data_IF_391471884332
#
_entry.id   IF_391471884332
#
_cell.length_a   1.000
_cell.length_b   1.000
_cell.length_c   1.000
_cell.angle_alpha   90.00
_cell.angle_beta   90.00
_cell.angle_gamma   90.00
#
_symmetry.space_group_name_H-M   'P 1'
#
loop_
_entity.id
_entity.type
_entity.pdbx_description
1 polymer ?
#
# COMPACT_ATOMS: atom_id res chain seq x y z
N UNK A 1 16.85 31.01 3.50
CA UNK A 1 16.22 29.71 4.96
C UNK A 1 16.67 28.08 4.65
N UNK A 2 17.32 27.42 5.42
CA UNK A 2 17.44 25.81 5.34
C UNK A 2 15.82 25.02 5.19
N UNK A 3 15.95 24.43 4.57
CA UNK A 3 14.86 23.51 4.13
C UNK A 3 14.11 22.89 5.63
N UNK A 4 13.03 22.78 5.99
CA UNK A 4 12.41 22.08 7.08
C UNK A 4 12.70 20.16 6.66
N UNK A 5 12.25 19.71 7.54
CA UNK A 5 12.76 18.40 7.47
C UNK A 5 11.59 18.00 6.22
N UNK A 6 10.33 18.05 6.34
CA UNK A 6 9.25 17.98 5.71
C UNK A 6 9.52 18.01 3.78
N UNK A 7 10.43 19.33 3.96
CA UNK A 7 10.83 19.61 2.43
C UNK A 7 11.70 18.66 1.77
N UNK A 8 12.46 18.14 3.14
CA UNK A 8 13.82 17.11 2.43
C UNK A 8 13.14 15.92 2.52
N UNK A 9 11.99 15.41 3.12
CA UNK A 9 11.53 14.22 3.07
C UNK A 9 10.91 14.30 1.78
N UNK A 10 10.41 14.92 1.37
CA UNK A 10 9.11 15.66 -0.28
C UNK A 10 10.02 15.53 -0.97
N UNK A 11 11.98 15.95 -0.75
CA UNK A 11 12.43 16.06 -2.29
C UNK A 11 13.21 14.69 -1.86
N UNK A 12 12.96 13.94 -1.41
CA UNK A 12 13.97 12.37 -1.52
C UNK A 12 12.89 11.56 -1.83
N UNK A 13 11.79 11.95 -1.63
CA UNK A 13 10.64 11.00 -2.54
C UNK A 13 10.55 11.24 -4.03
N UNK A 14 10.38 12.24 -4.33
CA UNK A 14 10.23 13.01 -5.46
C UNK A 14 12.02 12.48 -6.42
N UNK A 15 13.14 12.58 -5.96
CA UNK A 15 13.91 11.82 -6.61
C UNK A 15 14.02 10.43 -6.85
N UNK A 16 13.91 9.94 -5.54
CA UNK A 16 13.39 8.23 -6.02
C UNK A 16 12.54 7.89 -6.53
N UNK A 17 11.01 8.54 -6.97
CA UNK A 17 10.52 8.37 -7.80
C UNK A 17 10.74 8.41 -9.27
N UNK A 18 11.41 9.65 -9.67
CA UNK A 18 11.82 10.05 -10.53
C UNK A 18 13.08 9.01 -11.50
N UNK A 19 13.73 8.98 -10.37
CA UNK A 19 14.74 7.69 -10.49
C UNK A 19 14.69 6.28 -10.56
N UNK A 20 13.54 5.82 -10.13
CA UNK A 20 13.08 4.37 -9.84
C UNK A 20 11.75 4.04 -10.94
N UNK A 21 11.15 5.09 -10.37
CA UNK A 21 9.64 4.77 -10.86
C UNK A 21 9.26 4.24 -9.51
N UNK A 22 7.72 4.42 -9.74
CA UNK A 22 7.12 4.08 -8.16
C UNK A 22 7.59 3.46 -7.31
N UNK A 23 6.81 1.84 -7.97
CA UNK A 23 7.10 0.65 -7.57
C UNK A 23 8.23 0.65 -7.32
N UNK A 24 9.19 0.40 -7.41
CA UNK A 24 10.60 0.36 -7.17
C UNK A 24 11.22 1.32 -6.00
N UNK A 25 11.00 2.68 -6.26
CA UNK A 25 10.90 3.51 -5.26
C UNK A 25 10.51 3.11 -3.73
N UNK A 26 9.21 2.46 -3.80
CA UNK A 26 8.23 1.63 -2.67
C UNK A 26 9.49 0.84 -1.90
N UNK A 27 9.78 -0.41 -2.70
CA UNK A 27 10.63 -1.52 -2.44
C UNK A 27 11.92 -1.25 -1.77
N UNK A 28 12.55 0.34 -2.27
CA UNK A 28 14.00 0.96 -1.88
C UNK A 28 13.80 1.27 -0.65
N UNK A 29 12.68 1.86 -0.58
CA UNK A 29 12.08 2.50 1.17
C UNK A 29 12.13 1.17 1.92
N UNK A 30 11.31 0.20 1.68
CA UNK A 30 11.08 -0.90 2.57
C UNK A 30 12.05 -1.48 2.77
N UNK A 31 13.15 -1.55 2.00
CA UNK A 31 14.58 -2.12 2.20
C UNK A 31 15.15 -1.60 4.06
N UNK A 32 14.99 0.05 3.53
CA UNK A 32 15.90 0.54 4.91
C UNK A 32 14.87 0.71 5.89
N UNK A 33 13.45 0.15 5.99
CA UNK A 33 12.77 0.74 6.83
C UNK A 33 12.00 -0.71 7.47
N UNK A 34 12.72 -1.50 8.45
CA UNK A 34 12.00 -2.76 9.15
C UNK A 34 10.75 -3.36 8.39
N UNK A 35 9.58 -2.60 8.20
CA UNK A 35 8.85 -2.16 8.68
C UNK A 35 7.95 -2.52 10.31
N UNK A 36 6.72 -2.32 10.67
CA UNK A 36 6.44 -2.63 11.88
C UNK A 36 4.92 -3.30 11.51
N UNK A 37 4.74 -4.27 12.34
CA UNK A 37 3.98 -4.87 12.29
C UNK A 37 3.83 -6.34 12.51
N UNK A 38 3.18 -7.23 13.19
CA UNK A 38 2.87 -8.75 13.34
C UNK A 38 1.71 -9.12 12.60
N UNK A 39 1.68 -8.88 11.25
CA UNK A 39 0.47 -9.53 10.39
C UNK A 39 0.46 -10.94 10.22
N UNK A 40 1.00 -11.52 10.64
CA UNK A 40 0.83 -13.30 10.61
C UNK A 40 -0.17 -13.46 12.41
N UNK A 41 0.29 -12.67 13.39
CA UNK A 41 -0.93 -12.48 14.45
C UNK A 41 -1.71 -11.89 13.87
N UNK A 42 -2.17 -10.55 13.44
CA UNK A 42 -3.08 -9.46 13.21
C UNK A 42 -3.88 -10.37 12.08
N UNK A 43 -3.59 -11.29 11.21
CA UNK A 43 -4.43 -12.09 10.64
C UNK A 43 -4.87 -13.23 10.80
N UNK A 44 -4.46 -13.98 12.41
CA UNK A 44 -6.00 -14.68 12.45
C UNK A 44 -6.76 -14.00 13.65
N UNK A 45 -6.82 -12.90 13.68
CA UNK A 45 -7.50 -11.74 14.54
C UNK A 45 -8.85 -12.04 13.85
N UNK A 46 -8.75 -11.81 12.52
CA UNK A 46 -10.22 -11.72 11.05
C UNK A 46 -10.15 -12.92 10.61
N UNK A 47 -8.98 -13.77 9.96
CA UNK A 47 -9.06 -14.24 8.69
C UNK A 47 -10.06 -15.48 9.51
N UNK A 48 -9.05 -16.00 10.94
CA UNK A 48 -9.62 -17.46 11.45
C UNK A 48 -11.24 -17.53 11.98
N UNK A 49 -11.94 -16.01 11.95
CA UNK A 49 -13.11 -15.92 12.03
C UNK A 49 -14.24 -15.83 10.51
N UNK A 50 -13.48 -15.92 9.84
CA UNK A 50 -14.28 -15.52 7.77
C UNK A 50 -14.32 -16.53 7.59
N UNK A 51 -15.50 -17.21 7.41
CA UNK A 51 -15.47 -18.47 6.58
C UNK A 51 -14.89 -18.38 4.74
N UNK A 52 -14.65 -19.46 4.63
CA UNK A 52 -14.42 -18.81 2.95
C UNK A 52 -15.51 -18.85 1.86
N UNK A 53 -16.54 -19.15 2.50
CA UNK A 53 -18.12 -18.89 1.76
C UNK A 53 -18.35 -17.50 1.28
N UNK A 54 -18.10 -16.59 2.59
CA UNK A 54 -18.12 -15.27 2.76
C UNK A 54 -17.21 -14.59 1.99
N UNK A 55 -15.64 -14.84 2.06
CA UNK A 55 -14.99 -14.75 1.10
C UNK A 55 -14.99 -14.26 -0.51
N UNK A 56 -15.81 -15.98 -0.65
CA UNK A 56 -16.05 -15.82 -2.35
C UNK A 56 -17.40 -14.96 -2.43
N UNK A 57 -18.33 -14.71 -1.79
CA UNK A 57 -19.13 -14.22 -2.26
C UNK A 57 -18.85 -12.56 -1.80
N UNK A 58 -18.02 -12.21 -1.29
CA UNK A 58 -17.46 -10.89 -1.31
C UNK A 58 -16.61 -10.36 -2.56
N UNK A 59 -16.29 -11.59 -3.29
CA UNK A 59 -15.35 -11.22 -3.90
C UNK A 59 -16.67 -11.35 -5.62
N UNK A 60 -17.31 -11.89 -5.52
CA UNK A 60 -18.95 -11.66 -6.50
C UNK A 60 -19.08 -10.42 -6.64
N UNK A 61 -19.43 -10.12 -5.04
CA UNK A 61 -20.04 -8.67 -4.91
C UNK A 61 -19.40 -7.45 -5.78
N UNK A 62 -18.05 -7.39 -5.65
CA UNK A 62 -17.20 -6.66 -6.04
C UNK A 62 -17.18 -6.44 -7.72
N UNK A 63 -17.02 -7.76 -8.60
CA UNK A 63 -17.08 -7.75 -9.37
C UNK A 63 -18.35 -7.21 -10.30
N UNK A 64 -19.37 -6.99 -9.51
CA UNK A 64 -20.63 -6.40 -10.09
C UNK A 64 -20.45 -5.02 -9.82
N UNK A 65 -19.80 -4.59 -9.16
CA UNK A 65 -19.48 -3.14 -8.58
C UNK A 65 -18.22 -2.56 -9.39
N UNK A 66 -17.15 -2.76 -9.59
CA UNK A 66 -15.71 -2.38 -9.62
C UNK A 66 -15.40 -2.85 -10.99
N UNK A 67 -15.72 -1.55 -11.86
CA UNK A 67 -15.55 -1.27 -13.39
C UNK A 67 -14.40 0.32 -13.47
N UNK A 68 -14.30 0.73 -11.87
CA UNK A 68 -13.69 2.11 -12.18
C UNK A 68 -12.77 2.03 -10.73
N UNK A 69 -12.46 1.49 -9.87
CA UNK A 69 -11.93 1.77 -8.46
C UNK A 69 -10.19 1.78 -8.49
N UNK A 70 -9.74 1.54 -9.66
CA UNK A 70 -8.33 1.45 -9.99
C UNK A 70 -7.70 2.56 -10.85
N UNK A 71 -8.62 3.76 -11.47
CA UNK A 71 -8.41 4.96 -12.01
C UNK A 71 -8.21 5.72 -11.19
N UNK A 72 -8.12 6.18 -10.23
CA UNK A 72 -7.98 7.44 -8.94
C UNK A 72 -6.96 7.21 -8.62
N UNK A 73 -5.69 6.33 -8.92
CA UNK A 73 -4.62 6.50 -8.48
C UNK A 73 -3.36 6.94 -8.91
N UNK A 74 -3.70 7.60 -10.07
CA UNK A 74 -3.00 8.50 -11.55
C UNK A 74 -3.69 9.95 -11.11
N UNK A 75 -3.25 10.83 -10.32
CA UNK A 75 -2.76 12.13 -10.54
C UNK A 75 -1.80 13.02 -9.78
#
# INVERSE_FOLDING_TARGET
MPKTQQEIINQGYQALISSLGVVDAIRFIQYFTLGQGDYTGDRHQWLDQTPLEEILESMRQRQETDTDQYDEIIE
#
